data_IF_789580485650
#
_entry.id   IF_789580485650
#
_cell.length_a   1.000
_cell.length_b   1.000
_cell.length_c   1.000
_cell.angle_alpha   90.00
_cell.angle_beta   90.00
_cell.angle_gamma   90.00
#
_symmetry.space_group_name_H-M   'P 1'
#
loop_
_entity.id
_entity.type
_entity.pdbx_description
1 polymer ?
#
# COMPACT_ATOMS: atom_id res chain seq x y z
N UNK A 1 2.97 -19.96 29.84
CA UNK A 1 1.67 -19.72 29.11
C UNK A 1 2.06 -20.64 27.64
N UNK A 2 1.37 -21.52 27.10
CA UNK A 2 1.20 -22.61 26.26
C UNK A 2 0.66 -21.69 25.00
N UNK A 3 1.21 -22.46 23.79
CA UNK A 3 0.34 -21.59 22.60
C UNK A 3 -0.57 -21.75 22.28
N UNK A 4 -0.94 -22.81 22.64
CA UNK A 4 -1.69 -24.30 22.21
C UNK A 4 -3.15 -23.79 23.09
N UNK A 5 -2.78 -22.95 24.50
CA UNK A 5 -3.90 -22.74 24.99
C UNK A 5 -4.68 -21.18 24.88
N UNK A 6 -4.01 -20.88 23.91
CA UNK A 6 -3.71 -19.23 23.59
C UNK A 6 -5.01 -19.69 22.21
N UNK A 7 -4.84 -20.45 21.70
CA UNK A 7 -5.69 -20.92 20.55
C UNK A 7 -6.83 -21.43 20.75
N UNK A 8 -6.88 -22.35 21.53
CA UNK A 8 -7.68 -23.30 22.39
C UNK A 8 -9.11 -21.86 22.62
N UNK A 9 -8.81 -21.26 23.26
CA UNK A 9 -9.25 -19.37 24.30
C UNK A 9 -9.88 -18.81 23.08
N UNK A 10 -8.97 -18.18 21.97
CA UNK A 10 -9.51 -17.74 20.67
C UNK A 10 -10.59 -18.57 19.71
N UNK A 11 -10.42 -19.67 19.68
CA UNK A 11 -11.22 -20.44 18.83
C UNK A 11 -12.73 -20.85 19.66
N UNK A 12 -12.86 -20.58 20.78
CA UNK A 12 -14.09 -20.36 21.66
C UNK A 12 -14.04 -19.58 21.81
N UNK A 13 -13.85 -18.36 21.42
CA UNK A 13 -14.53 -17.11 21.50
C UNK A 13 -14.78 -17.18 20.25
N UNK A 14 -14.24 -17.16 19.10
CA UNK A 14 -14.64 -17.08 17.79
C UNK A 14 -15.97 -17.80 17.39
N UNK A 15 -15.96 -18.84 17.92
CA UNK A 15 -17.27 -19.96 17.57
C UNK A 15 -18.27 -19.86 18.52
N UNK A 16 -17.97 -18.66 19.83
CA UNK A 16 -19.07 -18.85 20.77
C UNK A 16 -19.26 -19.97 21.59
N UNK A 17 -18.50 -20.79 21.36
CA UNK A 17 -19.32 -22.45 21.49
C UNK A 17 -17.68 -23.37 21.87
N UNK A 18 -17.88 -23.62 23.05
CA UNK A 18 -16.83 -24.85 23.77
C UNK A 18 -17.10 -26.22 23.00
N UNK A 19 -18.14 -26.94 22.47
CA UNK A 19 -18.02 -27.84 22.08
C UNK A 19 -17.44 -27.72 20.26
N UNK A 20 -18.29 -26.89 19.40
CA UNK A 20 -17.65 -26.43 18.11
C UNK A 20 -16.29 -26.13 18.55
N UNK A 21 -15.31 -25.54 19.20
CA UNK A 21 -14.23 -25.21 19.25
C UNK A 21 -13.27 -26.35 19.66
N UNK A 22 -14.20 -27.49 20.51
CA UNK A 22 -13.43 -28.69 20.52
C UNK A 22 -13.16 -29.45 19.89
N UNK A 23 -14.16 -29.25 18.76
CA UNK A 23 -14.57 -30.57 17.34
C UNK A 23 -13.78 -29.67 16.64
N UNK A 24 -13.31 -28.59 15.84
CA UNK A 24 -12.08 -27.61 15.36
C UNK A 24 -11.27 -27.85 15.27
N UNK A 25 -10.97 -28.43 16.83
CA UNK A 25 -9.45 -28.51 17.44
C UNK A 25 -9.04 -29.57 17.67
N UNK A 26 -9.79 -30.81 17.02
CA UNK A 26 -9.75 -32.35 17.28
C UNK A 26 -9.17 -32.70 18.68
N UNK A 27 -9.73 -32.38 20.01
CA UNK A 27 -9.91 -32.63 21.25
C UNK A 27 -11.20 -32.38 22.07
N UNK A 28 -11.72 -33.04 22.95
CA UNK A 28 -12.84 -33.28 23.58
C UNK A 28 -13.22 -32.04 24.33
N UNK A 29 -14.48 -31.63 24.72
CA UNK A 29 -14.93 -30.33 25.43
C UNK A 29 -14.12 -30.57 26.93
N UNK A 30 -14.44 -31.99 27.32
CA UNK A 30 -13.68 -31.43 28.55
C UNK A 30 -12.13 -30.73 28.41
N UNK A 31 -11.35 -31.56 27.82
CA UNK A 31 -9.85 -31.19 27.45
C UNK A 31 -9.56 -29.62 27.19
N UNK A 32 -10.61 -28.78 26.38
CA UNK A 32 -10.57 -27.79 25.69
C UNK A 32 -10.61 -26.70 27.04
N UNK A 33 -11.83 -27.13 27.52
CA UNK A 33 -12.41 -26.73 29.23
C UNK A 33 -11.28 -26.79 30.01
N UNK A 34 -10.63 -27.76 30.14
CA UNK A 34 -9.75 -27.80 31.25
C UNK A 34 -8.30 -26.96 30.82
N UNK A 35 -7.81 -27.09 29.59
CA UNK A 35 -6.58 -26.13 29.00
C UNK A 35 -7.18 -24.53 29.07
N UNK A 36 -8.36 -24.04 29.32
CA UNK A 36 -8.78 -22.90 29.10
C UNK A 36 -8.86 -22.28 30.66
N UNK A 37 -8.97 -23.09 31.49
CA UNK A 37 -9.18 -23.00 33.24
C UNK A 37 -7.47 -23.08 34.14
N UNK A 38 -6.48 -23.84 32.66
CA UNK A 38 -5.43 -24.31 33.34
C UNK A 38 -4.43 -22.48 33.10
N UNK A 39 -5.13 -22.36 31.68
CA UNK A 39 -4.48 -20.45 31.47
C UNK A 39 -4.81 -19.29 32.08
N UNK A 40 -6.38 -19.56 32.74
CA UNK A 40 -6.58 -19.05 33.68
C UNK A 40 -5.90 -19.01 34.95
N UNK A 41 -5.76 -20.15 35.63
CA UNK A 41 -4.82 -20.31 37.03
C UNK A 41 -3.48 -19.59 36.47
N UNK A 42 -3.11 -19.91 35.36
CA UNK A 42 -1.27 -19.31 35.29
C UNK A 42 -1.90 -18.06 34.92
N UNK A 43 -2.47 -16.99 34.85
CA UNK A 43 -2.29 -15.63 34.51
C UNK A 43 -2.86 -14.81 35.66
N UNK A 44 -3.75 -16.03 36.59
CA UNK A 44 -3.88 -15.62 37.62
C UNK A 44 -5.77 -14.74 37.61
N UNK A 45 -6.00 -14.42 36.48
CA UNK A 45 -7.26 -13.98 36.39
C UNK A 45 -8.53 -14.93 35.42
N UNK A 46 -9.58 -14.48 35.25
CA UNK A 46 -10.47 -15.22 34.81
C UNK A 46 -11.05 -14.17 33.24
N UNK A 47 -10.57 -14.91 32.07
CA UNK A 47 -11.04 -15.05 30.83
C UNK A 47 -12.56 -14.80 30.56
N UNK A 48 -13.02 -16.14 31.07
CA UNK A 48 -14.68 -16.12 31.00
C UNK A 48 -15.83 -15.75 32.32
N UNK A 49 -16.66 -15.04 32.16
CA UNK A 49 -17.91 -15.02 32.88
C UNK A 49 -18.21 -16.24 33.63
N UNK A 50 -18.69 -16.68 34.81
CA UNK A 50 -19.50 -17.49 35.13
C UNK A 50 -21.02 -17.16 35.19
N UNK A 51 -21.36 -16.32 34.07
CA UNK A 51 -23.02 -15.94 34.47
C UNK A 51 -24.03 -17.51 33.87
N UNK A 52 -24.73 -17.25 34.42
CA UNK A 52 -25.58 -18.81 34.72
C UNK A 52 -26.08 -19.14 33.02
N UNK A 53 -25.90 -18.52 32.10
CA UNK A 53 -26.37 -19.01 31.01
C UNK A 53 -26.29 -18.33 29.77
N UNK A 54 -24.99 -17.61 29.69
CA UNK A 54 -24.39 -16.65 28.56
C UNK A 54 -22.79 -16.92 28.51
N UNK A 55 -22.89 -17.03 27.40
CA UNK A 55 -21.12 -16.99 26.51
C UNK A 55 -20.63 -15.79 27.07
N UNK A 56 -19.93 -15.00 27.83
CA UNK A 56 -19.43 -13.57 27.94
C UNK A 56 -17.83 -13.55 28.73
N UNK A 57 -17.14 -12.74 27.97
CA UNK A 57 -15.80 -12.47 28.33
C UNK A 57 -15.70 -11.25 29.56
N UNK A 58 -14.51 -11.89 30.48
CA UNK A 58 -14.22 -10.72 30.89
C UNK A 58 -13.35 -9.91 30.85
N UNK A 59 -13.48 -8.37 31.23
CA UNK A 59 -12.48 -7.79 31.24
C UNK A 59 -11.46 -7.88 30.58
N UNK A 60 -10.63 -8.65 31.05
CA UNK A 60 -9.56 -9.52 30.72
C UNK A 60 -9.26 -10.54 29.66
N UNK A 61 -10.32 -11.24 29.23
CA UNK A 61 -10.69 -11.81 28.28
C UNK A 61 -10.65 -11.35 26.73
N UNK A 62 -11.58 -9.93 27.16
CA UNK A 62 -11.51 -9.12 25.77
C UNK A 62 -10.03 -8.59 25.32
N UNK A 63 -9.41 -7.85 26.21
CA UNK A 63 -7.91 -7.50 26.57
C UNK A 63 -7.36 -8.60 25.73
N UNK A 64 -7.82 -10.07 26.49
CA UNK A 64 -6.37 -10.92 25.99
C UNK A 64 -7.02 -11.84 24.67
N UNK A 65 -8.50 -11.46 24.41
CA UNK A 65 -8.65 -12.40 23.46
C UNK A 65 -8.16 -11.14 22.11
N UNK A 66 -8.25 -10.12 21.96
CA UNK A 66 -7.95 -8.81 20.87
C UNK A 66 -5.88 -8.68 20.66
N UNK A 67 -5.50 -8.84 21.65
CA UNK A 67 -4.32 -8.78 21.51
C UNK A 67 -3.92 -10.43 21.60
N UNK A 68 -3.94 -11.67 22.08
CA UNK A 68 -4.03 -12.72 21.97
C UNK A 68 -3.62 -13.17 20.25
N UNK A 69 -4.94 -12.66 19.64
CA UNK A 69 -5.35 -13.45 17.92
C UNK A 69 -3.80 -12.52 17.38
N UNK A 70 -3.40 -11.52 17.48
CA UNK A 70 -2.95 -10.41 16.93
C UNK A 70 -0.97 -11.38 17.16
N UNK A 71 -0.85 -11.73 18.57
CA UNK A 71 0.38 -12.34 18.90
C UNK A 71 0.65 -13.95 17.85
N UNK A 72 -1.14 -14.85 18.03
CA UNK A 72 -1.72 -15.87 17.20
C UNK A 72 -1.22 -15.42 15.42
N UNK A 73 -1.38 -14.58 14.97
CA UNK A 73 -0.68 -14.20 13.73
C UNK A 73 0.37 -14.08 13.34
N UNK A 74 1.25 -13.18 13.96
CA UNK A 74 2.42 -13.15 14.05
C UNK A 74 3.62 -13.97 14.24
N UNK A 75 2.78 -14.80 15.44
CA UNK A 75 3.42 -16.39 15.53
C UNK A 75 3.36 -17.34 14.08
N UNK A 76 2.09 -17.87 13.25
CA UNK A 76 2.16 -18.01 12.13
C UNK A 76 2.96 -17.72 10.79
N UNK A 77 3.32 -15.79 10.91
CA UNK A 77 3.91 -15.22 10.54
C UNK A 77 5.32 -15.76 10.39
N UNK A 78 6.05 -16.22 11.65
CA UNK A 78 7.16 -16.03 12.04
C UNK A 78 7.71 -17.91 11.62
N UNK A 79 6.61 -18.55 11.68
CA UNK A 79 6.67 -20.07 11.41
C UNK A 79 6.81 -20.32 9.91
N UNK A 80 6.04 -19.55 9.09
CA UNK A 80 5.94 -19.78 7.21
C UNK A 80 7.01 -19.06 7.46
N UNK A 81 7.70 -18.13 7.39
CA UNK A 81 9.14 -17.09 7.57
C UNK A 81 10.34 -18.16 7.70
N UNK A 82 10.34 -18.69 8.90
CA UNK A 82 11.44 -19.79 8.95
C UNK A 82 11.62 -20.88 8.18
N UNK A 83 10.22 -21.31 7.52
CA UNK A 83 10.10 -22.73 6.02
C UNK A 83 10.50 -21.89 5.33
N UNK A 84 9.91 -20.95 4.93
CA UNK A 84 10.98 -20.53 4.01
C UNK A 84 12.27 -19.87 3.59
N UNK A 85 12.84 -19.78 4.82
CA UNK A 85 14.37 -19.18 4.78
C UNK A 85 14.69 -20.89 4.90
N UNK A 86 14.39 -22.09 5.50
CA UNK A 86 14.87 -23.39 5.43
C UNK A 86 15.04 -23.92 3.92
N UNK A 87 13.75 -23.94 2.81
CA UNK A 87 13.63 -24.37 1.70
C UNK A 87 14.90 -23.24 0.78
N UNK A 88 15.26 -23.16 0.32
CA UNK A 88 16.51 -22.49 -1.01
C UNK A 88 15.54 -21.44 -1.55
N UNK A 89 14.40 -21.49 -1.70
CA UNK A 89 13.45 -20.63 -2.74
C UNK A 89 14.55 -19.21 -2.70
N UNK A 90 14.65 -18.81 -3.88
CA UNK A 90 15.16 -17.15 -3.70
C UNK A 90 13.90 -16.10 -3.13
N UNK A 91 14.25 -15.40 -2.49
CA UNK A 91 13.79 -14.58 -1.63
C UNK A 91 13.38 -13.76 -2.89
N UNK A 92 12.06 -13.54 -3.33
CA UNK A 92 12.19 -12.14 -4.53
C UNK A 92 10.61 -11.06 -3.97
N UNK A 93 10.81 -9.62 -3.77
CA UNK A 93 10.07 -9.07 -4.03
C UNK A 93 10.19 -7.74 -5.17
N UNK A 94 8.91 -8.00 -5.80
CA UNK A 94 8.39 -7.33 -7.15
C UNK A 94 7.57 -6.08 -6.42
N UNK A 95 8.05 -4.98 -6.56
CA UNK A 95 7.51 -3.45 -5.88
C UNK A 95 7.17 -2.90 -7.49
N UNK A 96 5.44 -2.85 -7.62
CA UNK A 96 5.13 -1.93 -9.12
C UNK A 96 4.76 -0.38 -8.73
N UNK A 97 4.95 0.65 -9.15
CA UNK A 97 5.02 2.06 -9.03
C UNK A 97 4.73 2.90 -10.50
N UNK A 98 4.19 3.90 -10.21
CA UNK A 98 3.73 4.52 -11.39
C UNK A 98 4.57 5.12 -12.45
N UNK A 99 4.36 5.39 -13.98
CA UNK A 99 5.72 5.54 -14.59
C UNK A 99 6.04 7.04 -14.77
N UNK A 100 4.78 7.73 -14.10
CA UNK A 100 5.45 9.36 -13.96
C UNK A 100 5.43 9.72 -12.72
N UNK A 101 6.26 8.78 -11.48
CA UNK A 101 6.28 9.24 -10.30
C UNK A 101 7.89 9.27 -10.17
N UNK A 102 8.10 10.36 -9.41
CA UNK A 102 9.30 11.11 -8.96
C UNK A 102 9.33 11.01 -7.34
N UNK A 103 10.16 9.59 -7.01
CA UNK A 103 10.49 10.24 -5.61
C UNK A 103 11.72 9.61 -5.52
N UNK A 104 12.55 10.18 -4.63
CA UNK A 104 14.23 9.17 -4.06
C UNK A 104 13.80 8.34 -2.43
N UNK A 105 12.89 8.73 -2.09
CA UNK A 105 12.52 8.20 -1.09
C UNK A 105 11.98 6.53 -1.39
N UNK A 106 11.71 6.13 -2.54
CA UNK A 106 11.46 4.67 -2.63
C UNK A 106 12.90 4.22 -3.29
N UNK A 107 14.01 5.01 -3.82
CA UNK A 107 15.03 4.09 -4.01
C UNK A 107 15.99 3.99 -2.61
N UNK A 108 16.04 5.38 -1.86
CA UNK A 108 16.55 5.25 -0.50
C UNK A 108 16.01 3.80 0.21
N UNK A 109 14.71 3.90 0.34
CA UNK A 109 13.95 2.50 1.05
C UNK A 109 14.37 1.35 0.25
N UNK A 110 14.75 0.99 -0.76
CA UNK A 110 15.23 -0.71 -1.46
C UNK A 110 16.77 -0.37 -0.98
N UNK A 111 17.55 0.85 -1.14
CA UNK A 111 18.55 0.39 -0.48
C UNK A 111 18.50 -0.14 1.24
N UNK A 112 18.21 0.78 2.00
CA UNK A 112 18.26 0.36 3.12
C UNK A 112 17.83 -0.59 3.31
N UNK A 113 16.86 -1.21 2.72
CA UNK A 113 15.60 -2.70 2.74
C UNK A 113 17.04 -3.70 2.94
N UNK A 114 17.40 -3.50 1.42
CA UNK A 114 18.51 -4.32 0.82
C UNK A 114 20.37 -4.49 1.91
N UNK A 115 20.42 -3.39 2.43
CA UNK A 115 20.88 -3.34 3.60
C UNK A 115 20.84 -4.61 4.79
N UNK A 116 19.62 -4.51 5.16
CA UNK A 116 19.27 -5.24 6.24
C UNK A 116 18.85 -6.35 5.84
N UNK A 117 17.92 -6.98 4.70
CA UNK A 117 17.51 -8.05 3.72
C UNK A 117 18.47 -8.27 3.00
N UNK A 118 19.45 -8.83 3.01
CA UNK A 118 20.59 -9.33 1.68
C UNK A 118 19.75 -10.39 1.32
N UNK A 119 19.84 -11.01 1.60
CA UNK A 119 19.15 -12.35 1.35
C UNK A 119 17.35 -12.29 0.02
N UNK A 120 16.83 -10.97 0.25
CA UNK A 120 15.86 -10.52 -0.55
C UNK A 120 15.85 -10.19 -1.97
N UNK A 121 16.29 -10.14 -2.91
CA UNK A 121 15.89 -10.06 -4.09
C UNK A 121 14.94 -8.71 -4.71
N UNK A 122 15.07 -7.97 -5.02
CA UNK A 122 13.76 -7.11 -5.40
C UNK A 122 14.51 -6.04 -6.49
N UNK A 123 13.07 -6.36 -7.35
CA UNK A 123 12.53 -6.36 -8.67
C UNK A 123 11.76 -5.09 -8.92
N UNK A 124 11.53 -4.15 -9.55
CA UNK A 124 11.08 -2.84 -9.88
C UNK A 124 10.34 -2.71 -11.17
N UNK A 125 9.06 -2.84 -11.30
CA UNK A 125 7.99 -2.56 -12.26
C UNK A 125 7.40 -1.48 -12.88
N UNK A 126 7.40 -0.49 -13.61
CA UNK A 126 6.76 0.72 -13.79
C UNK A 126 5.45 0.63 -14.98
N UNK A 127 4.65 1.20 -14.37
CA UNK A 127 3.37 0.56 -15.18
C UNK A 127 1.86 1.93 -15.16
N UNK A 128 1.36 1.99 -15.41
CA UNK A 128 0.23 3.34 -15.49
C UNK A 128 -0.60 2.35 -14.44
N UNK A 129 -2.16 2.79 -13.82
CA UNK A 129 -2.69 2.85 -12.58
C UNK A 129 -3.13 1.14 -13.28
N UNK A 130 -3.89 1.04 -14.25
CA UNK A 130 -4.23 -0.05 -14.51
C UNK A 130 -3.65 -1.37 -15.32
N UNK A 131 -2.23 -1.30 -15.71
CA UNK A 131 -1.16 -1.85 -15.50
C UNK A 131 -0.57 -2.60 -14.41
N UNK A 132 -0.66 -2.06 -13.61
CA UNK A 132 0.00 -1.87 -12.37
C UNK A 132 -0.97 -3.08 -11.60
N UNK A 133 -2.25 -2.52 -11.28
CA UNK A 133 -3.65 -3.28 -11.06
C UNK A 133 -2.98 -4.71 -11.73
N UNK A 134 -3.36 -4.92 -13.34
CA UNK A 134 -3.25 -6.06 -13.82
C UNK A 134 -1.78 -6.83 -13.51
N UNK A 135 -0.82 -6.64 -13.36
CA UNK A 135 -0.21 -7.57 -12.91
C UNK A 135 -0.29 -7.38 -11.33
N UNK A 136 -0.68 -6.83 -10.55
CA UNK A 136 -1.16 -7.56 -9.18
C UNK A 136 -1.93 -8.31 -8.97
N UNK A 137 -3.16 -8.38 -9.98
CA UNK A 137 -4.36 -9.72 -9.64
C UNK A 137 -3.65 -10.89 -10.65
N UNK A 138 -2.68 -10.32 -11.55
CA UNK A 138 -1.62 -11.71 -11.83
C UNK A 138 -0.70 -12.59 -11.06
N UNK A 139 -0.29 -12.02 -9.86
CA UNK A 139 0.66 -12.00 -9.39
C UNK A 139 1.65 -11.81 -10.13
N UNK A 140 1.97 -11.29 -10.51
CA UNK A 140 3.46 -10.80 -11.19
C UNK A 140 4.17 -9.86 -10.72
N UNK A 141 3.27 -8.89 -9.99
CA UNK A 141 4.37 -8.05 -8.77
C UNK A 141 4.03 -8.43 -7.66
N UNK A 142 4.07 -8.66 -6.33
CA UNK A 142 3.52 -8.56 -5.01
C UNK A 142 3.05 -7.60 -4.69
N UNK A 143 3.48 -6.18 -4.59
CA UNK A 143 2.50 -5.17 -3.92
C UNK A 143 2.96 -3.78 -5.35
N UNK A 144 1.84 -2.98 -5.06
CA UNK A 144 2.21 -1.70 -6.04
C UNK A 144 1.55 -0.54 -4.82
N UNK A 145 2.52 0.95 -5.78
CA UNK A 145 2.44 2.13 -5.26
C UNK A 145 1.62 2.50 -6.49
N UNK A 146 0.20 3.70 -5.52
CA UNK A 146 0.00 3.88 -6.64
C UNK A 146 -1.18 5.16 -6.00
N UNK A 147 -1.63 6.10 -6.49
CA UNK A 147 -2.76 6.94 -6.40
C UNK A 147 -3.97 6.20 -5.58
N UNK A 148 -5.04 6.14 -5.57
CA UNK A 148 -6.59 5.80 -4.71
C UNK A 148 -7.46 6.59 -6.21
N UNK A 149 -7.89 5.48 -7.75
CA UNK A 149 -8.72 5.73 -8.51
C UNK A 149 -10.06 5.07 -8.14
N UNK A 150 -9.96 4.16 -7.67
CA UNK A 150 -11.43 3.24 -7.23
C UNK A 150 -11.71 3.41 -5.91
N UNK A 151 -13.32 2.60 -5.60
CA UNK A 151 -13.00 2.03 -4.30
C UNK A 151 -12.17 0.72 -4.17
N UNK A 152 -11.57 0.78 -2.28
CA UNK A 152 -11.07 -0.49 -2.16
C UNK A 152 -11.61 -2.18 -2.38
N UNK A 153 -10.80 -3.34 -2.99
CA UNK A 153 -11.58 -4.63 -2.58
C UNK A 153 -10.91 -4.76 -1.25
N UNK A 154 -11.92 -5.63 -0.79
CA UNK A 154 -11.49 -6.04 0.91
C UNK A 154 -10.60 -7.22 0.69
N UNK A 155 -9.99 -7.64 -0.65
CA UNK A 155 -8.98 -8.97 -0.53
C UNK A 155 -7.59 -8.62 -1.14
N UNK A 156 -7.69 -7.24 -0.88
CA UNK A 156 -6.24 -6.42 -0.93
C UNK A 156 -5.88 -5.61 0.43
N UNK A 157 -4.85 -5.91 1.31
CA UNK A 157 -4.45 -4.86 1.93
C UNK A 157 -4.10 -3.30 1.09
N UNK A 158 -4.47 -2.40 1.71
CA UNK A 158 -4.52 -0.85 1.19
C UNK A 158 -4.07 -0.23 2.26
N UNK A 159 -2.46 0.41 2.51
CA UNK A 159 -1.77 1.08 3.77
C UNK A 159 -1.74 2.46 2.62
N UNK A 160 -2.05 3.24 3.66
CA UNK A 160 -2.34 4.41 3.44
C UNK A 160 -0.45 5.33 3.74
N UNK A 161 -0.02 5.37 2.80
CA UNK A 161 1.22 5.92 2.26
C UNK A 161 1.18 7.37 2.81
N UNK A 162 0.94 8.15 2.00
CA UNK A 162 0.74 9.71 2.12
C UNK A 162 -0.01 10.59 1.34
N UNK A 163 -0.94 11.92 1.41
CA UNK A 163 -1.43 12.59 0.87
C UNK A 163 -0.83 13.50 0.22
N UNK A 164 -0.88 13.57 -0.91
CA UNK A 164 -0.14 14.90 -1.34
C UNK A 164 -0.79 15.82 -2.67
N UNK A 165 -0.36 16.79 -2.89
CA UNK A 165 -0.81 17.68 -4.01
C UNK A 165 -0.72 17.25 -5.49
N UNK A 166 -0.98 17.50 -6.56
CA UNK A 166 -0.46 17.27 -7.59
C UNK A 166 0.34 18.50 -8.17
N UNK A 167 0.88 18.55 -9.27
CA UNK A 167 1.97 19.41 -9.53
C UNK A 167 1.99 19.00 -11.41
N UNK A 168 1.89 19.91 -11.92
CA UNK A 168 2.70 20.15 -13.35
C UNK A 168 4.08 20.66 -13.34
N UNK A 169 4.86 19.70 -14.28
CA UNK A 169 6.31 20.18 -14.59
C UNK A 169 5.64 20.65 -16.35
N UNK A 170 6.28 22.31 -16.69
CA UNK A 170 6.28 23.28 -17.54
C UNK A 170 7.77 23.77 -17.93
N UNK A 171 7.84 24.06 -19.46
CA UNK A 171 8.93 24.99 -19.37
C UNK A 171 9.27 25.90 -19.18
N UNK A 172 10.38 26.35 -18.36
CA UNK A 172 10.86 27.59 -17.62
C UNK A 172 10.65 28.81 -18.60
N UNK A 173 10.68 28.90 -20.24
CA UNK A 173 10.17 29.81 -21.43
C UNK A 173 8.43 30.23 -21.26
N UNK A 174 7.74 29.30 -20.87
CA UNK A 174 6.45 29.51 -20.82
C UNK A 174 5.97 30.37 -19.70
N UNK A 175 5.28 31.53 -19.99
CA UNK A 175 5.03 32.90 -19.21
C UNK A 175 3.89 31.73 -17.65
N UNK A 176 3.30 31.07 -17.58
CA UNK A 176 2.87 29.99 -16.72
C UNK A 176 4.28 29.68 -15.86
N UNK A 177 5.42 29.49 -16.13
CA UNK A 177 6.22 29.53 -14.90
C UNK A 177 6.80 30.19 -14.46
N UNK A 178 6.08 31.37 -14.15
CA UNK A 178 6.38 32.70 -13.19
C UNK A 178 5.04 32.82 -12.05
N UNK A 179 3.95 31.66 -12.42
CA UNK A 179 3.02 31.53 -11.10
C UNK A 179 3.28 30.77 -10.23
N UNK A 180 3.40 30.61 -8.86
CA UNK A 180 3.07 29.97 -8.04
C UNK A 180 2.05 28.86 -7.78
N UNK A 181 1.17 28.92 -8.28
CA UNK A 181 -0.06 28.11 -8.65
C UNK A 181 -0.39 28.03 -9.90
N UNK A 182 -0.81 26.99 -10.76
CA UNK A 182 -1.61 26.98 -11.98
C UNK A 182 -3.01 26.30 -11.99
N UNK A 183 -3.93 26.87 -12.27
CA UNK A 183 -5.12 26.37 -12.00
C UNK A 183 -5.72 25.65 -13.20
N UNK A 184 -6.32 24.61 -13.25
CA UNK A 184 -6.88 23.58 -14.35
C UNK A 184 -7.03 24.91 -16.12
N UNK A 185 -7.58 25.67 -15.31
CA UNK A 185 -8.09 26.92 -16.39
C UNK A 185 -7.30 27.50 -17.57
N UNK A 186 -6.05 27.12 -16.40
CA UNK A 186 -4.36 28.03 -17.44
C UNK A 186 -4.36 27.30 -18.73
N UNK A 187 -4.62 25.66 -18.34
CA UNK A 187 -4.24 25.03 -19.16
C UNK A 187 -5.00 24.68 -20.10
N UNK A 188 -6.22 25.09 -20.24
CA UNK A 188 -7.15 24.83 -21.30
C UNK A 188 -6.52 24.62 -22.66
N UNK A 189 -5.64 25.72 -22.83
CA UNK A 189 -5.55 25.62 -24.45
C UNK A 189 -3.83 24.64 -24.53
N UNK A 190 -3.30 24.67 -23.86
CA UNK A 190 -1.59 23.91 -23.36
C UNK A 190 -2.12 22.13 -23.73
N UNK A 191 -0.99 21.61 -24.78
CA UNK A 191 -1.26 19.97 -24.57
C UNK A 191 -0.81 19.36 -22.46
N UNK A 192 -1.56 18.41 -22.68
CA UNK A 192 -1.24 17.65 -21.46
C UNK A 192 -0.28 16.44 -22.18
N UNK A 193 0.55 16.21 -21.69
CA UNK A 193 1.83 15.06 -21.93
C UNK A 193 1.54 14.40 -20.94
N UNK A 194 0.97 12.90 -21.57
CA UNK A 194 0.70 11.79 -20.35
C UNK A 194 2.02 10.50 -20.88
N UNK A 195 2.15 9.84 -19.71
CA UNK A 195 3.52 9.18 -19.52
C UNK A 195 2.50 7.48 -19.81
N UNK A 196 2.35 6.91 -21.09
CA UNK A 196 1.83 5.73 -21.26
C UNK A 196 1.97 5.11 -22.42
N UNK A 197 1.72 4.01 -22.09
CA UNK A 197 1.99 2.80 -23.31
C UNK A 197 1.03 2.99 -24.63
N UNK A 198 0.90 2.70 -25.55
CA UNK A 198 0.13 3.18 -26.79
C UNK A 198 -1.45 2.52 -26.66
N UNK A 199 -1.32 1.24 -25.86
CA UNK A 199 -2.71 0.38 -26.00
C UNK A 199 -3.83 1.07 -24.52
N UNK A 200 -2.33 2.05 -23.60
CA UNK A 200 -3.24 2.47 -22.60
C UNK A 200 -3.76 4.20 -22.64
N UNK A 201 -3.41 4.72 -23.31
CA UNK A 201 -3.41 5.87 -24.10
C UNK A 201 -4.98 6.73 -23.93
N UNK A 202 -5.87 5.75 -24.18
CA UNK A 202 -7.67 6.13 -24.08
C UNK A 202 -7.94 6.29 -22.41
N UNK A 203 -7.38 5.10 -21.87
CA UNK A 203 -8.13 5.25 -20.26
C UNK A 203 -7.37 5.79 -19.39
N UNK A 204 -6.00 6.88 -19.88
CA UNK A 204 -5.17 7.61 -19.09
C UNK A 204 -5.98 9.05 -19.48
N UNK A 205 -6.07 9.46 -20.92
CA UNK A 205 -6.81 10.35 -21.17
C UNK A 205 -8.04 10.65 -20.68
N UNK A 206 -9.14 9.60 -20.67
CA UNK A 206 -10.15 9.79 -20.05
C UNK A 206 -10.25 10.39 -18.27
N UNK A 207 -9.51 9.07 -17.47
CA UNK A 207 -9.33 10.23 -15.99
C UNK A 207 -8.05 11.00 -16.13
N UNK A 208 -7.48 12.01 -16.83
CA UNK A 208 -7.08 12.88 -16.53
C UNK A 208 -8.35 13.98 -17.20
N UNK A 209 -8.77 13.69 -18.05
CA UNK A 209 -9.90 14.52 -18.52
C UNK A 209 -10.75 14.64 -17.75
N UNK A 210 -11.74 13.58 -17.47
CA UNK A 210 -13.02 13.77 -16.62
C UNK A 210 -12.78 13.58 -15.07
N UNK A 211 -11.60 12.96 -14.59
CA UNK A 211 -11.44 13.23 -12.64
C UNK A 211 -10.36 14.22 -12.64
N UNK A 212 -9.51 14.84 -13.21
CA UNK A 212 -8.78 16.16 -13.27
C UNK A 212 -9.32 17.55 -13.93
N UNK A 213 -10.45 17.15 -14.55
CA UNK A 213 -10.58 18.57 -15.48
C UNK A 213 -9.29 19.02 -16.62
N UNK A 214 -8.45 18.34 -16.94
CA UNK A 214 -7.29 18.99 -17.68
C UNK A 214 -7.35 18.85 -18.67
N UNK A 215 -6.66 19.24 -19.60
CA UNK A 215 -7.00 19.89 -21.33
C UNK A 215 -7.31 18.61 -22.04
N UNK A 216 -7.98 18.75 -23.10
CA UNK A 216 -8.60 18.14 -23.85
C UNK A 216 -7.63 18.33 -25.30
N UNK A 217 -6.73 18.53 -25.25
CA UNK A 217 -4.90 17.73 -26.12
C UNK A 217 -4.05 17.14 -25.37
N UNK A 218 -4.18 15.77 -25.91
CA UNK A 218 -3.08 15.08 -25.21
C UNK A 218 -1.83 15.16 -26.08
N UNK A 219 -0.76 14.30 -26.10
CA UNK A 219 0.34 14.08 -26.34
C UNK A 219 0.94 13.23 -25.46
N UNK A 220 1.87 11.78 -25.90
CA UNK A 220 1.58 10.70 -25.35
C UNK A 220 3.57 10.60 -25.17
N UNK A 221 4.04 9.85 -24.38
CA UNK A 221 5.21 9.98 -23.83
C UNK A 221 5.67 8.23 -23.38
N UNK A 222 6.73 7.69 -24.04
CA UNK A 222 7.11 6.46 -23.68
C UNK A 222 7.47 6.82 -21.94
N UNK A 223 8.26 7.20 -22.11
CA UNK A 223 9.21 7.68 -20.40
C UNK A 223 8.93 8.95 -20.09
N UNK A 224 9.33 9.02 -18.99
CA UNK A 224 9.15 10.36 -18.31
C UNK A 224 10.36 11.16 -18.62
N UNK A 225 11.65 10.47 -18.76
CA UNK A 225 12.19 11.48 -19.57
C UNK A 225 11.94 12.34 -21.26
N UNK A 226 11.33 11.18 -21.79
CA UNK A 226 10.74 12.05 -23.24
C UNK A 226 9.93 13.03 -22.68
N UNK A 227 8.68 12.29 -21.77
CA UNK A 227 8.00 13.62 -21.74
C UNK A 227 8.64 15.24 -20.96
N UNK A 228 9.66 14.74 -20.23
CA UNK A 228 10.19 15.81 -19.97
C UNK A 228 11.16 16.71 -20.96
N UNK A 229 11.29 16.46 -21.97
CA UNK A 229 12.30 16.54 -23.33
C UNK A 229 11.15 17.40 -24.26
N UNK A 230 9.69 16.94 -24.17
CA UNK A 230 8.60 17.39 -24.61
C UNK A 230 8.30 18.91 -24.36
N UNK A 231 8.40 19.02 -22.49
CA UNK A 231 8.02 19.56 -22.06
C UNK A 231 9.14 20.93 -22.49
N UNK A 232 10.10 20.80 -22.00
CA UNK A 232 11.45 21.53 -22.53
C UNK A 232 11.47 22.00 -23.69
N UNK A 233 10.66 21.61 -24.63
CA UNK A 233 10.61 22.10 -26.35
C UNK A 233 9.02 22.82 -26.01
N UNK A 234 8.32 23.27 -25.41
CA UNK A 234 7.32 23.74 -24.91
C UNK A 234 6.22 23.45 -26.42
N UNK A 235 6.56 21.66 -25.79
CA UNK A 235 5.28 20.90 -26.58
C UNK A 235 3.93 20.95 -25.69
N UNK A 236 4.03 21.17 -24.14
CA UNK A 236 2.35 20.64 -22.97
C UNK A 236 3.40 20.90 -22.00
N UNK A 237 2.59 20.32 -21.35
CA UNK A 237 3.02 20.57 -19.90
C UNK A 237 2.67 18.73 -19.09
N UNK A 238 3.29 18.51 -18.48
CA UNK A 238 3.69 17.33 -17.78
C UNK A 238 2.84 17.46 -16.54
N UNK A 239 1.53 16.35 -16.11
CA UNK A 239 1.22 15.83 -14.70
C UNK A 239 1.91 14.67 -14.18
N UNK A 240 2.76 14.74 -13.25
CA UNK A 240 3.90 14.40 -12.30
C UNK A 240 3.21 14.01 -10.90
N UNK A 241 3.16 12.81 -10.44
CA UNK A 241 2.78 12.17 -8.80
C UNK A 241 4.37 12.67 -8.35
N UNK A 242 4.03 13.22 -7.19
CA UNK A 242 5.22 13.25 -6.10
C UNK A 242 4.47 13.36 -4.75
N UNK A 243 4.97 11.89 -4.03
CA UNK A 243 4.65 11.88 -2.90
C UNK A 243 5.87 11.95 -1.59
N UNK A 244 6.59 12.09 -1.88
CA UNK A 244 8.15 12.39 -0.98
C UNK A 244 8.24 14.09 -0.90
N UNK A 245 9.86 14.34 -0.92
CA UNK A 245 10.64 15.29 -1.08
C UNK A 245 10.30 15.79 -2.28
N UNK A 246 10.49 17.35 -2.42
CA UNK A 246 10.07 18.41 -3.70
C UNK A 246 11.80 18.26 -4.29
N UNK A 247 12.19 17.45 -5.14
CA UNK A 247 13.00 17.46 -5.71
C UNK A 247 13.05 18.42 -6.72
N UNK A 248 14.48 19.21 -6.72
CA UNK A 248 14.61 20.61 -7.67
C UNK A 248 14.14 19.62 -9.71
N UNK A 249 13.25 20.39 -10.02
CA UNK A 249 12.72 19.99 -11.47
C UNK A 249 14.26 20.38 -12.30
N UNK A 250 14.60 19.53 -13.49
CA UNK A 250 15.30 19.66 -14.10
C UNK A 250 15.53 20.67 -14.85
N UNK A 251 16.87 21.79 -15.18
CA UNK A 251 17.24 22.52 -16.19
C UNK A 251 16.56 22.89 -17.17
N UNK A 252 15.82 24.14 -17.35
CA UNK A 252 14.48 24.21 -18.25
C UNK A 252 13.63 23.96 -17.93
N UNK A 253 13.22 23.35 -16.64
CA UNK A 253 11.50 23.02 -16.28
C UNK A 253 11.29 23.26 -14.71
N UNK A 254 10.08 23.66 -15.05
CA UNK A 254 9.27 24.48 -13.66
C UNK A 254 8.33 23.31 -13.03
N UNK A 255 8.41 23.41 -11.98
CA UNK A 255 7.16 22.57 -11.43
C UNK A 255 6.58 23.61 -10.18
N UNK A 256 5.33 23.27 -10.75
CA UNK A 256 3.91 24.19 -10.10
C UNK A 256 3.10 23.38 -9.65
N UNK A 257 2.88 23.80 -8.30
CA UNK A 257 1.29 23.44 -7.75
C UNK A 257 0.16 23.24 -8.74
N UNK A 258 -0.73 22.35 -9.12
CA UNK A 258 -1.99 22.38 -9.65
C UNK A 258 -3.26 22.71 -9.04
N UNK A 259 -4.23 23.61 -9.19
CA UNK A 259 -5.49 23.75 -8.67
C UNK A 259 -6.60 23.42 -9.32
N UNK A 260 -7.82 23.53 -8.82
CA UNK A 260 -9.38 23.63 -9.68
C UNK A 260 -9.80 24.16 -8.34
N UNK A 261 -10.72 25.41 -9.20
CA UNK A 261 -11.55 26.34 -8.83
C UNK A 261 -10.67 27.29 -7.55
N UNK A 262 -9.63 27.59 -7.32
CA UNK A 262 -8.80 27.63 -6.15
C UNK A 262 -8.13 26.93 -4.91
N UNK A 263 -9.16 25.83 -5.19
CA UNK A 263 -8.11 24.77 -3.99
C UNK A 263 -7.09 23.89 -4.65
N UNK A 264 -5.99 23.18 -4.31
CA UNK A 264 -4.86 22.32 -4.34
C UNK A 264 -6.31 20.83 -4.80
N UNK A 265 -5.41 20.47 -6.00
CA UNK A 265 -5.81 19.13 -6.23
C UNK A 265 -5.40 18.03 -5.33
N UNK A 266 -5.53 17.18 -4.28
CA UNK A 266 -5.10 16.54 -3.69
C UNK A 266 -5.49 15.00 -3.90
N UNK A 267 -4.21 13.98 -3.75
CA UNK A 267 -4.13 12.82 -4.32
C UNK A 267 -3.76 12.11 -2.76
N UNK A 268 -4.21 10.69 -2.73
CA UNK A 268 -4.23 9.88 -1.50
C UNK A 268 -3.57 8.74 -2.48
N UNK A 269 -2.22 8.22 -1.60
CA UNK A 269 -1.33 7.51 -2.26
C UNK A 269 -1.24 6.08 -1.37
N UNK A 270 -1.73 5.22 -1.80
CA UNK A 270 -1.53 3.99 -0.95
C UNK A 270 -0.20 2.82 -2.07
N UNK A 271 0.14 1.88 -0.53
CA UNK A 271 0.77 0.51 -1.22
C UNK A 271 -0.38 0.00 -1.02
N UNK A 272 -0.60 -1.26 -2.12
CA UNK A 272 -1.81 -2.54 -1.77
C UNK A 272 -0.84 -3.74 -2.30
N UNK A 273 -1.25 -4.32 -1.34
CA UNK A 273 -0.86 -6.10 -2.17
C UNK A 273 -1.99 -7.09 -1.52
N UNK A 274 -2.17 -7.96 -2.07
CA UNK A 274 -3.36 -9.08 -2.25
C UNK A 274 -3.00 -10.03 -0.24
N UNK A 275 -4.30 -9.85 0.53
CA UNK A 275 -4.20 -10.58 1.76
C UNK A 275 -3.85 -11.87 1.44
N UNK A 276 -4.14 -12.82 0.73
CA UNK A 276 -3.86 -14.47 0.31
C UNK A 276 -2.27 -14.39 -0.11
N UNK A 277 -1.50 -13.29 -0.02
CA UNK A 277 0.44 -13.37 -0.24
C UNK A 277 0.68 -12.41 0.44
N UNK A 278 0.34 -11.99 1.52
CA UNK A 278 1.31 -10.99 2.46
C UNK A 278 2.04 -11.78 2.89
N UNK A 279 2.94 -11.38 3.45
CA UNK A 279 4.33 -11.76 3.94
C UNK A 279 4.97 -10.79 5.01
N UNK A 280 6.16 -11.24 5.37
CA UNK A 280 6.94 -10.05 6.23
C UNK A 280 7.67 -9.28 5.50
N UNK A 281 8.07 -9.50 4.65
CA UNK A 281 9.16 -8.42 3.41
C UNK A 281 8.36 -7.19 3.04
N UNK A 282 7.03 -7.73 2.70
CA UNK A 282 6.03 -7.08 1.96
C UNK A 282 6.01 -5.96 3.27
N UNK A 283 5.30 -6.11 4.12
CA UNK A 283 4.57 -5.33 5.38
C UNK A 283 6.30 -4.73 5.71
N UNK A 284 7.37 -5.34 5.97
CA UNK A 284 8.10 -4.09 6.40
C UNK A 284 8.84 -3.41 5.26
N UNK A 285 8.67 -3.79 4.40
CA UNK A 285 8.93 -2.79 3.16
C UNK A 285 8.20 -1.42 3.29
N UNK A 286 6.78 -2.06 3.25
CA UNK A 286 5.72 -0.65 2.91
C UNK A 286 5.98 0.39 4.67
N UNK A 287 6.42 -0.73 5.40
CA UNK A 287 6.13 0.34 6.87
C UNK A 287 7.96 0.97 6.77
N UNK A 288 8.91 0.74 6.41
CA UNK A 288 10.17 1.16 5.88
C UNK A 288 10.02 2.43 5.18
N UNK A 289 9.23 2.31 4.01
CA UNK A 289 8.50 3.27 2.74
C UNK A 289 7.94 4.79 3.15
N UNK A 290 6.74 3.76 3.80
CA UNK A 290 6.07 4.85 5.18
C UNK A 290 7.05 5.95 5.58
N UNK A 291 7.57 5.36 6.59
CA UNK A 291 8.48 5.90 7.26
C UNK A 291 9.57 6.92 6.79
N UNK A 292 10.19 6.82 6.01
CA UNK A 292 10.76 7.08 4.62
C UNK A 292 10.03 8.18 4.03
N UNK A 293 8.84 8.52 3.73
CA UNK A 293 8.12 9.84 3.41
C UNK A 293 7.65 10.39 4.30
N UNK A 294 7.59 10.20 5.47
CA UNK A 294 7.64 11.32 6.71
C UNK A 294 8.47 11.59 7.16
N UNK A 295 9.63 11.23 6.67
CA UNK A 295 10.73 12.14 7.34
C UNK A 295 10.98 13.57 6.66
#
# INVERSE_FOLDING_TARGET
MLLKQMKYFITVVDLHSFTEAAEQCFISQSAISQQIKALEKELGVRLFERSKRQFSLTVAGEYFYRHGKVLLDEIEDFKEETIRRGEDQELNLTIGYPKNFSTNELLETIVEFKRIYPEVNISVVSGTHEELFELLVDHRIDMKISEQRRTFNNDYYNEKLKESVSFIEISTLSPLSKKEVISTDDLKNISCILVVSKDREDSEREFFEKSLNLSHRFLYADSLEQARLMVASQRGYLPVDQIGHLDKPMSGIERIELSYKGNPIQRNYFACWPKDKTNYYIEEFVKMYKEALNK
#
